data_IF_116792705691
#
_entry.id   IF_116792705691
#
_cell.length_a   1.000
_cell.length_b   1.000
_cell.length_c   1.000
_cell.angle_alpha   90.00
_cell.angle_beta   90.00
_cell.angle_gamma   90.00
#
_symmetry.space_group_name_H-M   'P 1'
#
loop_
_entity.id
_entity.type
_entity.pdbx_description
1 polymer ?
#
# COMPACT_ATOMS: atom_id res chain seq x y z
N UNK A 1 -8.86 -2.97 -23.07
CA UNK A 1 -8.85 -1.57 -22.18
C UNK A 1 -10.13 -0.83 -22.72
N UNK A 2 -11.18 -0.19 -21.87
CA UNK A 2 -12.25 0.23 -22.41
C UNK A 2 -11.87 2.14 -22.56
N UNK A 3 -11.42 2.48 -23.99
CA UNK A 3 -11.30 4.10 -24.31
C UNK A 3 -12.32 4.93 -23.48
N UNK A 4 -13.18 4.53 -23.21
CA UNK A 4 -13.97 5.67 -22.64
C UNK A 4 -14.03 6.07 -20.82
N UNK A 5 -13.16 5.84 -20.40
CA UNK A 5 -12.84 5.28 -18.78
C UNK A 5 -12.64 7.08 -19.22
N UNK A 6 -13.91 7.72 -18.38
CA UNK A 6 -13.32 8.90 -18.66
C UNK A 6 -13.10 9.67 -16.46
N UNK A 7 -12.90 8.35 -15.75
CA UNK A 7 -12.15 8.52 -14.44
C UNK A 7 -10.71 8.71 -14.80
N UNK A 8 -10.32 9.58 -13.56
CA UNK A 8 -8.90 10.10 -13.92
C UNK A 8 -8.15 9.22 -12.83
N UNK A 9 -6.81 8.54 -14.14
CA UNK A 9 -5.46 7.92 -13.20
C UNK A 9 -5.27 7.89 -11.94
N UNK A 10 -5.21 7.05 -11.71
CA UNK A 10 -4.47 6.92 -10.17
C UNK A 10 -3.66 5.63 -10.00
N UNK A 11 -2.63 6.20 -9.33
CA UNK A 11 -1.29 4.99 -9.43
C UNK A 11 -1.08 5.02 -8.17
N UNK A 12 -0.36 4.01 -7.34
CA UNK A 12 -0.23 3.57 -5.94
C UNK A 12 1.29 2.64 -5.97
N UNK A 13 2.18 3.88 -5.06
CA UNK A 13 2.88 3.29 -4.45
C UNK A 13 2.94 2.89 -3.13
N UNK A 14 3.31 1.57 -2.49
CA UNK A 14 2.82 1.39 -1.09
C UNK A 14 3.94 0.05 -0.91
N UNK A 15 5.42 0.82 -0.26
CA UNK A 15 6.17 -0.33 0.52
C UNK A 15 5.38 -0.45 2.00
N UNK A 16 6.26 -1.72 2.09
CA UNK A 16 6.05 -1.93 3.50
C UNK A 16 8.27 -1.56 4.38
N UNK A 17 7.74 -0.83 5.19
CA UNK A 17 8.37 -0.14 5.92
C UNK A 17 9.97 -1.03 7.07
N UNK A 18 10.00 -2.90 6.43
CA UNK A 18 10.73 -3.76 6.83
C UNK A 18 12.12 -3.80 6.44
N UNK A 19 13.08 -2.74 6.40
CA UNK A 19 14.52 -2.58 6.28
C UNK A 19 14.54 -1.61 5.52
N UNK A 20 16.09 -1.52 5.01
CA UNK A 20 16.80 -0.33 4.23
C UNK A 20 16.29 -0.22 2.81
N UNK A 21 16.01 0.64 1.87
CA UNK A 21 15.55 1.05 0.69
C UNK A 21 16.01 0.34 -0.10
N UNK A 22 16.05 -0.34 -0.85
CA UNK A 22 16.77 -0.96 -2.40
C UNK A 22 16.05 -0.73 -3.81
N UNK A 23 16.70 -0.52 -4.55
CA UNK A 23 16.66 -0.18 -6.23
C UNK A 23 15.43 -0.62 -6.67
N UNK A 24 15.09 -2.27 -6.01
CA UNK A 24 13.70 -2.78 -6.74
C UNK A 24 12.41 -1.85 -6.32
N UNK A 25 12.51 -1.35 -4.98
CA UNK A 25 11.72 -0.73 -4.11
C UNK A 25 11.39 0.88 -5.29
N UNK A 26 12.69 1.21 -5.29
CA UNK A 26 12.71 2.31 -6.24
C UNK A 26 12.78 2.78 -7.90
N UNK A 27 12.57 1.52 -8.46
CA UNK A 27 12.26 1.02 -9.45
C UNK A 27 10.69 1.37 -10.00
N UNK A 28 9.78 0.69 -9.01
CA UNK A 28 8.69 0.31 -8.95
C UNK A 28 7.68 1.52 -8.28
N UNK A 29 8.12 2.59 -7.69
CA UNK A 29 8.08 4.22 -7.25
C UNK A 29 8.08 4.37 -8.61
N UNK A 30 8.93 4.35 -9.29
CA UNK A 30 9.51 5.45 -10.26
C UNK A 30 8.62 4.96 -11.73
N UNK A 31 8.21 3.81 -12.19
CA UNK A 31 7.56 3.30 -13.05
C UNK A 31 6.05 4.26 -12.92
N UNK A 32 5.68 3.93 -11.44
CA UNK A 32 4.45 4.52 -11.26
C UNK A 32 4.10 6.42 -11.28
N UNK A 33 5.12 6.82 -10.78
CA UNK A 33 5.44 7.90 -10.35
C UNK A 33 5.46 8.92 -11.76
N UNK A 34 6.45 8.23 -13.04
CA UNK A 34 6.25 8.77 -13.91
C UNK A 34 4.94 8.11 -15.05
N UNK A 35 4.48 6.90 -14.99
CA UNK A 35 2.96 6.96 -15.00
C UNK A 35 2.08 8.01 -14.95
N UNK A 36 2.09 8.49 -13.84
CA UNK A 36 1.37 9.68 -13.71
C UNK A 36 1.76 10.90 -13.65
N UNK A 37 2.50 11.18 -14.04
CA UNK A 37 3.15 12.60 -14.60
C UNK A 37 3.08 12.58 -15.94
N UNK A 38 2.90 11.49 -16.71
CA UNK A 38 2.82 11.23 -18.21
C UNK A 38 1.51 11.43 -18.80
N UNK A 39 0.26 10.96 -17.90
CA UNK A 39 -0.84 10.87 -18.26
C UNK A 39 -1.65 11.97 -17.23
N UNK A 40 -1.25 12.77 -16.81
CA UNK A 40 -1.53 14.19 -16.15
C UNK A 40 -2.75 13.41 -14.63
N UNK A 41 -2.14 12.11 -14.08
CA UNK A 41 -2.86 11.37 -13.02
C UNK A 41 -2.37 11.75 -11.24
N UNK A 42 -2.94 10.83 -10.66
CA UNK A 42 -2.93 11.00 -9.24
C UNK A 42 -1.74 10.39 -8.89
N UNK A 43 -0.66 9.98 -8.38
CA UNK A 43 0.57 9.59 -7.89
C UNK A 43 0.21 9.44 -6.05
N UNK A 44 -0.43 7.95 -5.75
CA UNK A 44 -0.91 8.00 -4.27
C UNK A 44 0.56 7.36 -4.01
N UNK A 45 0.74 8.17 -2.42
CA UNK A 45 1.79 7.56 -1.37
C UNK A 45 1.21 6.69 -0.60
N UNK A 46 1.61 5.16 -0.19
CA UNK A 46 0.92 4.62 1.23
C UNK A 46 1.83 3.83 1.84
N UNK A 47 1.90 3.57 3.19
CA UNK A 47 2.67 2.81 3.75
C UNK A 47 1.76 1.65 4.67
N UNK A 48 2.48 0.26 3.86
CA UNK A 48 2.09 -1.17 4.11
C UNK A 48 2.38 -1.55 5.62
N UNK A 49 2.16 -1.04 6.75
CA UNK A 49 3.03 -1.10 8.47
C UNK A 49 2.39 -1.97 9.01
N UNK A 50 2.54 -3.39 8.36
CA UNK A 50 1.27 -4.69 9.21
C UNK A 50 1.94 -5.77 9.88
N UNK A 51 3.43 -5.63 9.32
CA UNK A 51 4.57 -6.46 10.01
C UNK A 51 4.98 -6.02 11.37
N UNK A 52 4.56 -5.82 12.23
CA UNK A 52 4.81 -5.19 14.16
C UNK A 52 6.10 -5.73 13.55
N UNK A 53 6.74 -6.79 13.46
CA UNK A 53 8.00 -7.63 13.89
C UNK A 53 9.27 -6.54 12.86
N UNK A 54 8.81 -6.33 11.85
CA UNK A 54 10.05 -5.77 11.04
C UNK A 54 10.11 -4.64 10.47
N UNK A 55 8.53 -4.32 10.77
CA UNK A 55 8.25 -2.75 10.58
C UNK A 55 8.99 -1.99 11.39
N UNK A 56 9.52 -0.40 11.15
CA UNK A 56 10.36 0.14 12.21
C UNK A 56 10.20 1.68 11.05
N UNK A 57 9.98 2.98 12.36
CA UNK A 57 10.13 4.40 12.04
C UNK A 57 11.22 5.00 11.16
N UNK A 58 12.19 3.96 11.38
CA UNK A 58 13.56 4.20 10.87
C UNK A 58 13.66 4.10 9.80
N UNK A 59 13.38 2.48 8.93
CA UNK A 59 13.01 2.34 7.74
C UNK A 59 11.75 3.10 6.71
N UNK A 60 10.87 3.54 7.85
CA UNK A 60 10.51 4.55 6.60
C UNK A 60 10.33 5.98 6.62
N UNK A 61 11.41 6.53 7.68
CA UNK A 61 12.03 7.45 7.49
C UNK A 61 13.31 7.44 6.03
N UNK A 62 13.98 6.44 6.10
CA UNK A 62 14.65 6.06 5.30
C UNK A 62 13.86 5.84 3.81
N UNK A 63 12.81 5.39 3.60
CA UNK A 63 12.13 5.88 2.03
C UNK A 63 11.69 6.77 1.90
N UNK A 64 11.32 7.99 2.87
CA UNK A 64 10.85 9.20 2.37
C UNK A 64 12.24 9.92 1.79
N UNK A 65 13.25 9.96 2.61
CA UNK A 65 14.47 10.69 2.22
C UNK A 65 14.58 10.01 0.85
N UNK A 66 15.21 8.82 0.35
CA UNK A 66 14.83 8.17 -1.22
C UNK A 66 14.49 8.85 -1.73
N UNK A 67 12.55 8.66 -1.66
CA UNK A 67 11.54 9.20 -2.24
C UNK A 67 12.03 10.73 -2.80
N UNK A 68 12.80 11.95 -1.31
CA UNK A 68 12.77 13.38 -1.74
C UNK A 68 14.02 13.65 -2.45
N UNK A 69 15.22 12.97 -2.27
CA UNK A 69 16.61 12.77 -2.84
C UNK A 69 16.30 12.19 -4.24
N UNK A 70 15.52 11.47 -4.55
CA UNK A 70 15.49 11.23 -5.87
C UNK A 70 13.97 12.32 -6.91
N UNK A 71 13.97 12.83 -6.12
CA UNK A 71 12.93 13.80 -6.67
C UNK A 71 11.31 13.10 -7.09
N UNK A 72 10.93 12.14 -6.20
CA UNK A 72 10.47 11.22 -6.47
C UNK A 72 8.68 11.91 -5.95
N UNK A 73 7.79 12.82 -6.31
CA UNK A 73 7.22 13.51 -5.39
C UNK A 73 5.59 12.90 -5.57
N UNK A 74 4.61 12.94 -4.65
CA UNK A 74 3.35 12.35 -4.49
C UNK A 74 2.44 13.61 -4.09
N UNK A 75 1.13 13.02 -4.64
CA UNK A 75 0.03 14.13 -4.91
C UNK A 75 -1.08 13.67 -3.52
N UNK A 76 -0.92 12.91 -3.41
CA UNK A 76 -1.94 11.99 -2.15
C UNK A 76 -0.94 11.34 -1.26
N UNK A 77 -1.34 11.14 -0.01
CA UNK A 77 -0.53 10.04 0.63
C UNK A 77 0.00 10.83 2.24
N UNK A 78 1.14 10.03 2.64
CA UNK A 78 1.57 10.10 3.82
C UNK A 78 2.32 11.45 3.83
N UNK A 79 1.87 11.95 4.96
CA UNK A 79 2.73 13.56 5.18
C UNK A 79 1.68 14.97 4.38
N UNK A 80 0.62 14.68 3.26
CA UNK A 80 0.08 15.51 2.40
C UNK A 80 -1.08 14.73 2.79
N UNK A 81 -1.93 13.85 3.36
CA UNK A 81 -3.07 13.77 3.22
C UNK A 81 -3.89 13.28 2.01
N UNK A 82 -4.99 13.38 1.78
CA UNK A 82 -6.29 13.38 0.98
C UNK A 82 -7.31 13.05 1.18
N UNK A 83 -8.37 12.66 0.04
CA UNK A 83 -9.85 12.23 0.55
C UNK A 83 -9.70 10.59 0.94
N UNK A 84 -8.81 9.64 0.76
CA UNK A 84 -9.22 8.47 0.80
C UNK A 84 -8.06 8.19 2.06
N UNK A 85 -7.92 8.34 2.95
CA UNK A 85 -6.66 8.21 4.52
C UNK A 85 -7.69 7.67 5.70
N UNK A 86 -6.90 6.97 5.91
CA UNK A 86 -5.44 7.18 6.48
C UNK A 86 -4.77 6.25 5.57
N UNK A 87 -3.53 6.95 5.27
CA UNK A 87 -2.36 5.94 4.27
C UNK A 87 -1.69 4.96 4.98
N UNK A 88 -1.72 5.07 6.10
CA UNK A 88 -0.64 3.69 7.08
C UNK A 88 -1.74 3.29 6.82
N UNK A 89 -1.44 1.87 7.13
CA UNK A 89 -2.45 0.66 6.87
C UNK A 89 -2.88 0.35 8.52
N UNK A 90 -1.93 0.17 9.10
CA UNK A 90 -1.75 0.19 10.36
C UNK A 90 -3.17 0.86 10.90
N UNK A 91 -3.27 1.98 10.33
CA UNK A 91 -4.24 3.14 10.85
C UNK A 91 -5.80 3.08 10.36
N UNK A 92 -6.06 1.73 9.49
CA UNK A 92 -7.25 1.53 8.64
C UNK A 92 -7.81 0.03 9.19
N UNK A 93 -7.61 -0.25 10.71
CA UNK A 93 -8.29 -1.92 10.97
C UNK A 93 -9.67 -1.67 10.85
N UNK A 94 -10.51 -0.16 11.89
CA UNK A 94 -11.48 -0.23 11.54
C UNK A 94 -12.36 0.17 10.11
N UNK A 95 -11.87 0.41 9.53
CA UNK A 95 -12.22 0.31 8.16
C UNK A 95 -12.04 -1.30 7.18
N UNK A 96 -11.30 -2.13 7.71
CA UNK A 96 -11.05 -3.70 7.24
C UNK A 96 -12.42 -4.34 7.92
N UNK A 97 -12.11 -3.67 9.11
CA UNK A 97 -13.47 -4.84 10.02
C UNK A 97 -14.50 -4.37 9.53
N UNK A 98 -14.76 -2.93 9.33
CA UNK A 98 -16.23 -2.81 8.70
C UNK A 98 -16.36 -3.44 7.42
N UNK A 99 -15.82 -3.51 6.55
CA UNK A 99 -15.26 -4.46 5.12
C UNK A 99 -15.72 -5.28 5.21
N UNK A 100 -15.33 -6.44 6.29
CA UNK A 100 -15.17 -7.92 6.49
C UNK A 100 -16.24 -7.98 6.72
N UNK A 101 -16.60 -7.72 7.84
CA UNK A 101 -18.46 -8.15 8.32
C UNK A 101 -19.25 -7.77 7.23
N UNK A 102 -18.88 -6.82 6.29
CA UNK A 102 -20.20 -6.93 5.68
C UNK A 102 -20.07 -8.09 4.77
N UNK A 103 -18.70 -8.11 3.95
CA UNK A 103 -18.53 -9.50 2.95
C UNK A 103 -19.17 -10.68 3.53
N UNK A 104 -19.00 -10.97 4.93
CA UNK A 104 -19.48 -11.66 5.67
C UNK A 104 -20.77 -11.77 5.82
N UNK A 105 -21.53 -10.74 6.18
CA UNK A 105 -22.89 -10.35 5.93
C UNK A 105 -23.69 -10.89 4.49
N UNK A 106 -22.97 -10.44 3.96
CA UNK A 106 -23.47 -10.54 2.29
C UNK A 106 -23.00 -12.13 1.57
N UNK A 107 -22.76 -12.55 2.53
CA UNK A 107 -22.21 -14.12 1.68
C UNK A 107 -20.94 -14.14 0.85
N UNK A 108 -20.37 -13.30 0.55
CA UNK A 108 -18.97 -12.84 -0.42
C UNK A 108 -17.96 -13.57 0.23
N UNK A 109 -17.90 -13.99 1.93
CA UNK A 109 -16.71 -14.52 2.46
C UNK A 109 -17.15 -15.62 3.37
N UNK A 110 -16.11 -16.19 3.69
CA UNK A 110 -16.39 -17.02 5.57
C UNK A 110 -15.29 -17.30 6.47
N UNK A 111 -15.74 -17.06 7.13
CA UNK A 111 -14.92 -17.25 8.90
C UNK A 111 -14.53 -18.78 8.64
N UNK A 112 -13.15 -18.84 9.00
CA UNK A 112 -12.55 -20.41 8.47
C UNK A 112 -11.08 -20.80 9.67
N UNK A 113 -11.15 -21.69 10.40
CA UNK A 113 -10.24 -21.66 11.46
C UNK A 113 -9.14 -23.11 11.49
N UNK A 114 -9.39 -23.76 10.32
CA UNK A 114 -8.68 -25.12 10.34
C UNK A 114 -6.96 -24.75 9.01
N UNK A 115 -6.23 -25.65 10.00
CA UNK A 115 -5.51 -25.70 8.95
C UNK A 115 -5.32 -26.49 7.88
N UNK A 116 -4.18 -26.60 7.22
CA UNK A 116 -4.11 -27.26 6.11
C UNK A 116 -2.91 -27.71 5.74
N UNK A 117 -3.27 -28.90 5.27
CA UNK A 117 -2.42 -30.28 5.51
C UNK A 117 -1.11 -30.13 5.20
N UNK A 118 -0.63 -29.26 4.35
CA UNK A 118 0.44 -29.22 4.02
C UNK A 118 1.02 -28.01 4.92
N UNK A 119 0.30 -27.18 5.55
CA UNK A 119 0.96 -26.07 6.56
C UNK A 119 1.18 -27.00 7.73
N UNK A 120 1.33 -27.54 8.54
CA UNK A 120 1.34 -28.95 9.55
C UNK A 120 3.14 -29.07 9.06
N UNK A 121 3.92 -28.47 10.13
CA UNK A 121 5.57 -28.92 10.63
C UNK A 121 6.70 -28.41 9.64
N UNK A 122 6.34 -27.63 8.81
CA UNK A 122 7.48 -27.11 8.03
C UNK A 122 7.78 -25.55 8.79
N UNK A 123 6.67 -24.91 9.67
CA UNK A 123 6.91 -23.72 10.28
C UNK A 123 6.77 -23.56 11.77
N UNK A 124 6.62 -24.47 12.92
CA UNK A 124 6.98 -24.63 13.73
C UNK A 124 8.58 -24.46 14.47
#
# INVERSE_FOLDING_TARGET
MNPDSTSPIRVRFCPSPTGTPHVGMVRTCLFNWAYARHTGGTFVFRIEDTDAKRDSEESFEQILESLRWLGLDWDEGVGKGGPYGPYRQSERMDIYKEVADKLLAGGYAVSYTHLRAHETLRYL
#
